data_IF_911458515021
#
_entry.id   IF_911458515021
#
_cell.length_a   1.000
_cell.length_b   1.000
_cell.length_c   1.000
_cell.angle_alpha   90.00
_cell.angle_beta   90.00
_cell.angle_gamma   90.00
#
_symmetry.space_group_name_H-M   'P 1'
#
loop_
_entity.id
_entity.type
_entity.pdbx_description
1 polymer ?
2 non-polymer ?
3 non-polymer ?
4 non-polymer ?
5 non-polymer ?
6 non-polymer ?
7 non-polymer ?
8 water ?
#
# COMPACT_ATOMS: atom_id res chain seq x y z
N UNK A 13 -20.82 -11.45 -12.68
CA UNK A 13 -19.70 -11.04 -13.52
C UNK A 13 -18.88 -9.95 -12.83
N UNK A 14 -19.54 -9.15 -12.00
CA UNK A 14 -18.88 -8.03 -11.37
C UNK A 14 -18.18 -8.46 -10.09
N UNK A 15 -17.21 -7.64 -9.69
CA UNK A 15 -16.39 -7.93 -8.52
C UNK A 15 -17.23 -7.99 -7.25
N UNK A 16 -16.93 -8.98 -6.40
CA UNK A 16 -17.56 -9.09 -5.09
C UNK A 16 -16.53 -8.65 -4.05
N UNK A 17 -16.75 -7.54 -3.35
CA UNK A 17 -15.75 -7.08 -2.36
C UNK A 17 -15.56 -8.10 -1.25
N UNK A 18 -14.32 -8.43 -0.93
CA UNK A 18 -14.04 -9.30 0.23
C UNK A 18 -14.55 -8.66 1.51
N UNK A 19 -14.71 -9.45 2.58
CA UNK A 19 -15.09 -8.87 3.86
C UNK A 19 -14.02 -7.92 4.37
N UNK A 20 -14.45 -7.00 5.25
CA UNK A 20 -13.55 -5.98 5.77
C UNK A 20 -12.62 -6.54 6.84
N UNK A 21 -11.35 -6.12 6.78
CA UNK A 21 -10.38 -6.47 7.80
C UNK A 21 -10.64 -5.67 9.08
N UNK A 22 -10.03 -6.06 10.21
CA UNK A 22 -10.28 -5.32 11.46
C UNK A 22 -9.77 -3.90 11.38
N UNK A 23 -10.51 -3.00 12.01
CA UNK A 23 -10.06 -1.63 12.20
C UNK A 23 -10.00 -1.38 13.70
N UNK A 24 -8.88 -0.84 14.17
CA UNK A 24 -8.69 -0.50 15.57
C UNK A 24 -8.62 1.02 15.73
N UNK A 25 -9.24 1.53 16.79
CA UNK A 25 -9.24 2.95 17.11
C UNK A 25 -8.75 3.09 18.54
N UNK A 26 -7.44 2.97 18.76
CA UNK A 26 -6.92 2.99 20.13
C UNK A 26 -7.14 4.34 20.80
N UNK A 27 -7.38 4.27 22.12
CA UNK A 27 -7.36 5.47 22.93
C UNK A 27 -5.94 6.00 23.04
N UNK A 28 -5.79 7.15 23.69
CA UNK A 28 -4.45 7.70 23.88
C UNK A 28 -3.58 6.79 24.72
N UNK A 29 -4.17 6.08 25.68
CA UNK A 29 -3.39 5.15 26.50
C UNK A 29 -2.92 3.95 25.68
N UNK A 30 -3.79 3.41 24.83
CA UNK A 30 -3.41 2.27 24.00
C UNK A 30 -2.47 2.65 22.87
N UNK A 31 -2.36 3.95 22.56
CA UNK A 31 -1.57 4.43 21.44
C UNK A 31 -0.13 4.77 21.82
N UNK A 32 0.29 4.41 23.03
CA UNK A 32 1.59 4.88 23.52
C UNK A 32 2.75 4.25 22.75
N UNK A 33 2.62 2.98 22.36
CA UNK A 33 3.73 2.27 21.72
C UNK A 33 3.23 1.29 20.66
N UNK A 34 3.72 1.39 19.42
CA UNK A 34 3.21 0.53 18.34
C UNK A 34 3.48 -0.95 18.54
N UNK A 35 4.69 -1.31 18.99
CA UNK A 35 5.01 -2.71 19.15
C UNK A 35 4.13 -3.36 20.20
N UNK A 36 3.93 -2.68 21.33
CA UNK A 36 3.04 -3.22 22.36
C UNK A 36 1.62 -3.34 21.85
N UNK A 37 1.14 -2.32 21.12
CA UNK A 37 -0.22 -2.38 20.60
C UNK A 37 -0.39 -3.51 19.59
N UNK A 38 0.55 -3.64 18.65
CA UNK A 38 0.46 -4.71 17.65
C UNK A 38 0.52 -6.08 18.33
N UNK A 39 1.33 -6.22 19.37
CA UNK A 39 1.36 -7.46 20.12
C UNK A 39 0.03 -7.78 20.76
N UNK A 40 -0.70 -6.76 21.21
CA UNK A 40 -2.00 -6.98 21.85
C UNK A 40 -3.06 -7.40 20.85
N UNK A 41 -3.08 -6.77 19.67
CA UNK A 41 -4.13 -7.06 18.68
C UNK A 41 -3.82 -8.30 17.86
N UNK A 42 -2.62 -8.87 18.01
CA UNK A 42 -2.20 -10.02 17.21
C UNK A 42 -3.17 -11.19 17.21
N UNK A 43 -3.77 -11.62 18.33
CA UNK A 43 -4.71 -12.75 18.25
C UNK A 43 -5.79 -12.60 17.20
N UNK A 44 -6.27 -11.38 16.94
CA UNK A 44 -7.28 -11.17 15.91
C UNK A 44 -6.65 -10.85 14.55
N UNK A 45 -5.75 -9.86 14.52
CA UNK A 45 -5.23 -9.36 13.26
C UNK A 45 -4.41 -10.42 12.52
N UNK A 46 -3.74 -11.32 13.24
CA UNK A 46 -2.98 -12.33 12.51
C UNK A 46 -3.90 -13.32 11.80
N UNK A 47 -5.18 -13.41 12.20
CA UNK A 47 -6.15 -14.24 11.53
C UNK A 47 -6.73 -13.56 10.28
N UNK A 48 -6.39 -12.31 10.05
CA UNK A 48 -6.85 -11.60 8.86
C UNK A 48 -5.71 -11.12 7.98
N UNK A 49 -4.46 -11.28 8.41
CA UNK A 49 -3.30 -10.87 7.62
C UNK A 49 -3.00 -9.39 7.62
N UNK A 50 -4.02 -8.55 7.43
CA UNK A 50 -3.87 -7.11 7.50
C UNK A 50 -4.85 -6.55 8.52
N UNK A 51 -4.49 -5.40 9.08
CA UNK A 51 -5.45 -4.64 9.88
C UNK A 51 -5.18 -3.15 9.68
N UNK A 52 -6.17 -2.35 10.05
CA UNK A 52 -6.08 -0.90 9.93
C UNK A 52 -6.09 -0.30 11.33
N UNK A 53 -5.30 0.74 11.54
CA UNK A 53 -5.24 1.42 12.83
C UNK A 53 -5.49 2.90 12.61
N UNK A 54 -6.53 3.44 13.27
CA UNK A 54 -6.86 4.86 13.22
C UNK A 54 -6.29 5.54 14.45
N UNK A 55 -5.34 6.45 14.31
CA UNK A 55 -4.81 7.18 15.48
C UNK A 55 -5.89 8.05 16.09
N UNK A 56 -5.71 8.51 17.33
CA UNK A 56 -6.65 9.47 17.90
C UNK A 56 -6.76 10.70 17.02
N UNK A 57 -7.92 11.37 17.09
CA UNK A 57 -8.24 12.43 16.17
C UNK A 57 -7.22 13.57 16.21
N UNK A 58 -6.66 13.85 17.40
CA UNK A 58 -5.73 14.97 17.52
C UNK A 58 -4.32 14.65 17.05
N UNK A 59 -4.00 13.38 16.80
CA UNK A 59 -2.67 13.00 16.32
C UNK A 59 -2.60 13.28 14.82
N UNK A 60 -1.98 14.41 14.46
CA UNK A 60 -1.91 14.86 13.08
C UNK A 60 -0.49 15.34 12.78
N UNK A 61 0.37 14.45 12.29
CA UNK A 61 1.74 14.84 11.95
C UNK A 61 1.76 15.71 10.70
N UNK A 62 2.60 16.75 10.68
CA UNK A 62 2.72 17.57 9.48
C UNK A 62 3.55 16.85 8.41
N UNK A 63 3.25 17.18 7.15
CA UNK A 63 3.98 16.58 6.04
C UNK A 63 5.33 17.27 5.89
N UNK A 64 6.41 16.49 5.99
CA UNK A 64 7.75 17.06 6.13
C UNK A 64 8.66 16.82 4.93
N UNK A 65 8.12 16.44 3.79
CA UNK A 65 8.93 16.27 2.59
C UNK A 65 9.31 17.63 2.00
N UNK A 66 10.48 17.68 1.37
CA UNK A 66 10.93 18.88 0.67
C UNK A 66 10.16 18.96 -0.66
N UNK A 67 8.97 19.56 -0.59
CA UNK A 67 8.05 19.53 -1.73
C UNK A 67 8.61 20.32 -2.91
N UNK A 68 9.33 21.41 -2.65
CA UNK A 68 9.84 22.24 -3.74
C UNK A 68 10.74 21.45 -4.66
N UNK A 69 11.60 20.60 -4.11
CA UNK A 69 12.59 19.86 -4.89
C UNK A 69 12.18 18.43 -5.17
N UNK A 70 10.98 18.03 -4.76
CA UNK A 70 10.53 16.64 -4.94
C UNK A 70 10.31 16.38 -6.42
N UNK A 71 11.21 15.62 -7.04
CA UNK A 71 11.10 15.26 -8.44
C UNK A 71 11.36 13.77 -8.58
N UNK A 72 10.68 13.13 -9.53
CA UNK A 72 10.79 11.68 -9.65
C UNK A 72 10.27 11.24 -11.00
N UNK A 73 10.76 10.08 -11.43
CA UNK A 73 10.31 9.45 -12.67
C UNK A 73 9.56 8.18 -12.31
N UNK A 74 8.23 8.18 -12.41
CA UNK A 74 7.46 7.00 -11.99
C UNK A 74 7.57 5.87 -13.00
N UNK A 75 7.17 4.69 -12.57
CA UNK A 75 7.23 3.54 -13.45
C UNK A 75 5.89 3.35 -14.13
N UNK A 76 5.92 2.90 -15.37
CA UNK A 76 4.71 2.68 -16.13
C UNK A 76 4.13 1.32 -15.77
N UNK A 77 2.82 1.26 -15.53
CA UNK A 77 2.13 0.02 -15.20
C UNK A 77 1.04 -0.25 -16.22
N UNK A 78 1.10 -1.42 -16.87
CA UNK A 78 0.03 -1.86 -17.76
C UNK A 78 -0.80 -2.89 -17.01
N UNK A 79 -2.06 -2.56 -16.77
CA UNK A 79 -2.87 -3.36 -15.85
C UNK A 79 -3.05 -4.78 -16.36
N UNK A 80 -3.19 -4.96 -17.67
CA UNK A 80 -3.55 -6.25 -18.25
C UNK A 80 -2.35 -6.96 -18.90
N UNK A 81 -1.13 -6.73 -18.39
CA UNK A 81 0.04 -7.30 -19.06
C UNK A 81 0.01 -8.83 -19.04
N UNK A 82 -0.50 -9.42 -17.97
CA UNK A 82 -0.54 -10.89 -17.90
C UNK A 82 -1.55 -11.46 -18.89
N UNK A 83 -2.72 -10.83 -19.00
CA UNK A 83 -3.72 -11.30 -19.95
C UNK A 83 -3.31 -11.06 -21.39
N UNK A 84 -2.46 -10.05 -21.64
CA UNK A 84 -2.07 -9.72 -23.00
C UNK A 84 -1.07 -10.71 -23.60
N UNK A 85 -0.55 -11.64 -22.81
CA UNK A 85 0.41 -12.62 -23.35
C UNK A 85 -0.26 -13.97 -23.60
N UNK A 99 8.14 6.32 -22.05
CA UNK A 99 7.67 5.69 -20.81
C UNK A 99 8.04 6.52 -19.59
N UNK A 100 9.28 7.00 -19.56
CA UNK A 100 9.85 7.66 -18.40
C UNK A 100 9.72 9.17 -18.60
N UNK A 101 8.67 9.75 -18.00
CA UNK A 101 8.48 11.19 -17.91
C UNK A 101 8.74 11.63 -16.46
N UNK A 102 9.40 12.78 -16.30
CA UNK A 102 9.74 13.26 -14.97
C UNK A 102 8.69 14.24 -14.46
N UNK A 103 8.28 14.06 -13.20
CA UNK A 103 7.26 14.90 -12.58
C UNK A 103 7.79 15.57 -11.32
N UNK A 104 7.12 16.64 -10.92
CA UNK A 104 7.13 17.07 -9.54
C UNK A 104 5.91 16.50 -8.84
N UNK A 105 5.86 16.66 -7.51
CA UNK A 105 4.66 16.27 -6.78
C UNK A 105 3.43 16.94 -7.37
N UNK A 106 3.53 18.25 -7.65
CA UNK A 106 2.39 18.99 -8.16
C UNK A 106 2.00 18.51 -9.56
N UNK A 107 2.99 18.33 -10.45
CA UNK A 107 2.65 18.01 -11.82
C UNK A 107 2.13 16.58 -11.95
N UNK A 108 2.63 15.66 -11.11
CA UNK A 108 2.07 14.32 -11.06
C UNK A 108 0.64 14.36 -10.54
N UNK A 109 0.38 15.20 -9.54
CA UNK A 109 -0.97 15.33 -9.04
C UNK A 109 -1.92 15.87 -10.08
N UNK A 110 -1.46 16.83 -10.88
CA UNK A 110 -2.33 17.38 -11.93
C UNK A 110 -2.61 16.31 -12.98
N UNK A 111 -1.58 15.54 -13.35
CA UNK A 111 -1.75 14.42 -14.27
C UNK A 111 -2.71 13.38 -13.70
N UNK A 112 -2.54 13.05 -12.42
CA UNK A 112 -3.35 12.02 -11.77
C UNK A 112 -4.81 12.41 -11.71
N UNK A 113 -5.09 13.64 -11.26
CA UNK A 113 -6.47 14.10 -11.16
C UNK A 113 -7.12 14.19 -12.52
N UNK A 114 -6.39 14.71 -13.52
CA UNK A 114 -6.92 14.79 -14.88
C UNK A 114 -7.26 13.40 -15.41
N UNK A 115 -6.38 12.42 -15.18
CA UNK A 115 -6.65 11.06 -15.63
C UNK A 115 -7.95 10.52 -15.05
N UNK A 116 -8.12 10.64 -13.74
CA UNK A 116 -9.25 10.02 -13.07
C UNK A 116 -10.56 10.72 -13.42
N UNK A 117 -10.54 12.05 -13.44
CA UNK A 117 -11.77 12.76 -13.76
C UNK A 117 -12.17 12.53 -15.22
N UNK A 118 -11.19 12.42 -16.11
CA UNK A 118 -11.48 12.09 -17.50
C UNK A 118 -11.97 10.66 -17.64
N UNK A 119 -11.36 9.72 -16.88
CA UNK A 119 -11.76 8.32 -16.99
C UNK A 119 -13.21 8.12 -16.56
N UNK A 120 -13.59 8.69 -15.42
CA UNK A 120 -14.93 8.49 -14.88
C UNK A 120 -15.93 9.57 -15.25
N UNK A 121 -15.49 10.65 -15.91
CA UNK A 121 -16.38 11.74 -16.33
C UNK A 121 -17.11 12.36 -15.13
N UNK A 122 -16.38 12.57 -14.04
CA UNK A 122 -16.92 13.21 -12.86
C UNK A 122 -15.77 13.73 -12.00
N UNK A 123 -16.03 14.66 -11.08
CA UNK A 123 -14.94 15.13 -10.21
C UNK A 123 -14.34 13.96 -9.42
N UNK A 124 -13.02 14.04 -9.16
CA UNK A 124 -12.30 12.87 -8.62
C UNK A 124 -12.86 12.46 -7.26
N UNK A 125 -13.23 13.43 -6.44
CA UNK A 125 -13.71 13.11 -5.11
C UNK A 125 -15.14 12.56 -5.12
N UNK A 126 -15.80 12.55 -6.27
CA UNK A 126 -17.15 12.03 -6.36
C UNK A 126 -17.21 10.58 -6.83
N UNK A 127 -16.08 9.97 -7.20
CA UNK A 127 -16.08 8.60 -7.68
C UNK A 127 -16.13 7.64 -6.49
N UNK A 128 -17.16 6.80 -6.39
CA UNK A 128 -17.25 5.87 -5.26
C UNK A 128 -16.10 4.88 -5.25
N UNK A 129 -15.61 4.57 -4.04
CA UNK A 129 -14.51 3.61 -3.93
C UNK A 129 -14.88 2.26 -4.53
N UNK A 130 -16.14 1.83 -4.35
CA UNK A 130 -16.58 0.56 -4.92
C UNK A 130 -16.52 0.55 -6.44
N UNK A 131 -16.75 1.69 -7.08
CA UNK A 131 -16.70 1.74 -8.53
C UNK A 131 -15.26 1.69 -9.05
N UNK A 132 -14.34 2.41 -8.42
CA UNK A 132 -12.94 2.31 -8.83
C UNK A 132 -12.45 0.88 -8.64
N UNK A 133 -12.85 0.24 -7.54
CA UNK A 133 -12.45 -1.14 -7.29
C UNK A 133 -12.99 -2.07 -8.36
N UNK A 134 -14.29 -1.93 -8.69
CA UNK A 134 -14.88 -2.80 -9.71
C UNK A 134 -14.22 -2.58 -11.07
N UNK A 135 -13.92 -1.32 -11.40
CA UNK A 135 -13.31 -1.03 -12.69
C UNK A 135 -11.86 -1.49 -12.76
N UNK A 136 -11.11 -1.34 -11.66
CA UNK A 136 -9.73 -1.80 -11.62
C UNK A 136 -9.64 -3.28 -12.01
N UNK A 137 -10.45 -4.12 -11.38
CA UNK A 137 -10.35 -5.55 -11.63
C UNK A 137 -10.88 -5.93 -13.02
N UNK A 138 -11.88 -5.19 -13.54
CA UNK A 138 -12.28 -5.41 -14.92
C UNK A 138 -11.13 -5.10 -15.87
N UNK A 139 -10.39 -4.03 -15.61
CA UNK A 139 -9.29 -3.62 -16.48
C UNK A 139 -8.16 -4.64 -16.47
N UNK A 140 -7.90 -5.23 -15.30
CA UNK A 140 -6.80 -6.20 -15.17
C UNK A 140 -7.03 -7.39 -16.06
N UNK A 141 -8.29 -7.78 -16.25
CA UNK A 141 -8.64 -8.93 -17.08
C UNK A 141 -9.14 -8.54 -18.47
N UNK A 142 -9.25 -7.25 -18.76
CA UNK A 142 -9.79 -6.79 -20.04
C UNK A 142 -8.77 -6.99 -21.16
N UNK A 143 -9.16 -7.72 -22.19
CA UNK A 143 -8.29 -7.90 -23.35
C UNK A 143 -8.55 -6.84 -24.43
N UNK A 144 -9.68 -6.15 -24.38
CA UNK A 144 -10.01 -5.16 -25.39
C UNK A 144 -9.57 -3.75 -25.01
N UNK A 145 -9.57 -3.42 -23.72
CA UNK A 145 -9.14 -2.11 -23.24
C UNK A 145 -7.74 -2.21 -22.66
N UNK A 146 -6.85 -1.33 -23.09
CA UNK A 146 -5.45 -1.29 -22.65
C UNK A 146 -5.24 -0.01 -21.86
N UNK A 147 -5.32 -0.10 -20.54
CA UNK A 147 -5.14 1.05 -19.66
C UNK A 147 -3.73 1.00 -19.09
N UNK A 148 -3.04 2.13 -19.17
CA UNK A 148 -1.66 2.28 -18.71
C UNK A 148 -1.64 3.42 -17.72
N UNK A 149 -1.04 3.20 -16.55
CA UNK A 149 -0.91 4.22 -15.50
C UNK A 149 0.55 4.26 -15.05
N UNK A 150 0.82 5.14 -14.08
CA UNK A 150 2.17 5.43 -13.59
C UNK A 150 2.14 5.49 -12.07
N UNK A 151 3.20 4.95 -11.46
CA UNK A 151 3.29 4.84 -10.01
C UNK A 151 4.64 5.39 -9.56
N UNK A 152 4.64 6.41 -8.70
CA UNK A 152 5.87 6.87 -8.07
C UNK A 152 6.23 5.98 -6.89
N UNK A 153 6.73 4.79 -7.17
CA UNK A 153 6.88 3.77 -6.14
C UNK A 153 8.34 3.57 -5.78
N UNK A 154 8.58 3.12 -4.54
CA UNK A 154 9.93 2.84 -4.06
C UNK A 154 10.83 4.06 -4.15
N UNK A 155 10.32 5.21 -3.75
CA UNK A 155 11.13 6.41 -3.61
C UNK A 155 11.75 6.40 -2.22
N UNK A 156 13.08 6.42 -2.15
CA UNK A 156 13.73 6.35 -0.85
C UNK A 156 13.51 7.64 -0.08
N UNK A 157 13.19 7.51 1.20
CA UNK A 157 13.05 8.69 2.04
C UNK A 157 14.37 9.43 2.23
N UNK A 158 15.50 8.81 1.89
CA UNK A 158 16.77 9.54 1.96
C UNK A 158 16.89 10.59 0.86
N UNK A 159 16.13 10.46 -0.22
CA UNK A 159 16.23 11.37 -1.35
C UNK A 159 15.70 12.76 -1.00
N UNK A 160 14.41 12.87 -0.72
CA UNK A 160 13.80 14.16 -0.43
C UNK A 160 13.24 14.21 0.99
N UNK A 161 13.67 13.30 1.86
CA UNK A 161 13.21 13.29 3.22
C UNK A 161 12.00 12.42 3.43
N UNK A 162 11.77 12.08 4.69
CA UNK A 162 10.56 11.36 5.07
C UNK A 162 9.37 12.32 5.08
N UNK A 163 8.17 11.74 4.90
CA UNK A 163 6.96 12.52 5.13
C UNK A 163 6.75 12.88 6.58
N UNK A 164 7.35 12.12 7.51
CA UNK A 164 7.34 12.48 8.92
C UNK A 164 8.49 13.44 9.23
N UNK A 165 8.32 14.33 10.22
CA UNK A 165 9.46 15.14 10.67
C UNK A 165 10.50 14.25 11.34
N UNK A 166 11.77 14.57 11.09
CA UNK A 166 12.90 13.79 11.59
C UNK A 166 13.92 14.75 12.17
N UNK A 167 14.46 14.41 13.35
CA UNK A 167 15.51 15.20 13.98
C UNK A 167 16.87 14.89 13.34
N UNK A 168 16.93 15.07 12.02
CA UNK A 168 18.13 14.80 11.24
C UNK A 168 19.00 16.04 11.03
N UNK A 169 18.47 17.23 11.26
CA UNK A 169 19.18 18.46 10.98
C UNK A 169 19.03 18.96 9.56
N UNK A 170 18.55 18.12 8.64
CA UNK A 170 18.38 18.56 7.26
C UNK A 170 17.24 19.57 7.15
N UNK A 171 16.06 19.22 7.64
CA UNK A 171 14.92 20.12 7.65
C UNK A 171 14.75 20.73 9.05
N UNK A 172 14.01 21.83 9.10
CA UNK A 172 13.71 22.49 10.36
C UNK A 172 12.40 21.92 10.92
N UNK A 173 12.38 21.68 12.23
CA UNK A 173 11.22 21.12 12.91
C UNK A 173 10.70 22.17 13.88
N UNK A 174 9.43 22.54 13.73
CA UNK A 174 8.80 23.48 14.64
C UNK A 174 8.56 22.80 16.00
N UNK A 175 8.39 23.60 17.05
CA UNK A 175 8.11 23.00 18.37
C UNK A 175 6.89 22.10 18.37
N UNK A 176 5.83 22.50 17.68
CA UNK A 176 4.64 21.65 17.57
C UNK A 176 4.89 20.37 16.80
N UNK A 177 6.04 20.26 16.12
CA UNK A 177 6.36 19.08 15.33
C UNK A 177 7.30 18.12 16.03
N UNK A 178 7.96 18.55 17.11
CA UNK A 178 8.92 17.66 17.77
C UNK A 178 8.24 16.41 18.32
N UNK A 179 7.03 16.55 18.84
CA UNK A 179 6.27 15.39 19.32
C UNK A 179 6.19 14.30 18.25
N UNK A 180 5.97 14.71 17.00
CA UNK A 180 5.85 13.71 15.94
C UNK A 180 7.21 13.18 15.50
N UNK A 181 8.27 13.99 15.63
CA UNK A 181 9.61 13.49 15.33
C UNK A 181 10.04 12.40 16.31
N UNK A 182 9.53 12.45 17.54
CA UNK A 182 9.91 11.50 18.58
C UNK A 182 8.86 10.41 18.79
N UNK A 183 7.78 10.41 18.03
CA UNK A 183 6.71 9.45 18.23
C UNK A 183 7.14 8.04 17.81
N UNK A 184 6.72 7.05 18.60
CA UNK A 184 6.94 5.67 18.19
C UNK A 184 6.23 5.29 16.91
N UNK A 185 5.18 6.02 16.53
CA UNK A 185 4.44 5.76 15.30
C UNK A 185 5.02 6.48 14.09
N UNK A 186 5.96 7.40 14.29
CA UNK A 186 6.83 7.85 13.21
C UNK A 186 7.58 6.66 12.62
N UNK A 187 7.41 6.42 11.32
CA UNK A 187 7.97 5.21 10.72
C UNK A 187 9.51 5.21 10.75
N UNK A 188 10.14 6.37 10.89
CA UNK A 188 11.59 6.41 11.06
C UNK A 188 12.05 5.90 12.42
N UNK A 189 11.13 5.71 13.36
CA UNK A 189 11.47 5.25 14.70
C UNK A 189 11.07 3.80 14.96
N UNK A 190 10.74 3.04 13.91
CA UNK A 190 10.40 1.63 14.07
C UNK A 190 11.68 0.79 14.21
N UNK A 191 11.65 -0.28 14.99
CA UNK A 191 12.81 -1.17 15.07
C UNK A 191 12.93 -2.01 13.80
N UNK A 192 14.04 -1.83 13.08
CA UNK A 192 14.27 -2.52 11.82
C UNK A 192 15.38 -3.55 11.90
N UNK A 193 16.21 -3.52 12.94
CA UNK A 193 17.31 -4.47 13.04
C UNK A 193 16.79 -5.84 13.47
N UNK A 194 17.22 -6.87 12.74
CA UNK A 194 16.84 -8.24 13.05
C UNK A 194 17.93 -8.91 13.89
N UNK A 195 17.52 -9.77 14.80
CA UNK A 195 18.44 -10.43 15.72
C UNK A 195 19.02 -11.68 15.07
N UNK A 196 20.35 -11.76 15.04
CA UNK A 196 21.05 -12.92 14.51
C UNK A 196 22.50 -12.88 14.99
N UNK A 197 23.17 -14.03 14.87
CA UNK A 197 24.58 -14.10 15.23
C UNK A 197 25.38 -13.24 14.27
N UNK A 198 26.20 -12.34 14.83
CA UNK A 198 27.01 -11.43 14.02
C UNK A 198 28.36 -11.17 14.68
N UNK A 209 17.81 -0.18 7.40
CA UNK A 209 16.61 0.02 6.59
C UNK A 209 16.01 1.41 6.82
N UNK A 210 15.39 1.95 5.78
CA UNK A 210 14.81 3.29 5.77
C UNK A 210 13.42 3.22 5.17
N UNK A 211 12.48 4.08 5.55
CA UNK A 211 11.15 4.03 4.94
C UNK A 211 11.19 4.38 3.46
N UNK A 212 10.27 3.78 2.71
CA UNK A 212 10.10 4.05 1.29
C UNK A 212 8.82 4.84 1.06
N UNK A 213 8.81 5.64 -0.01
CA UNK A 213 7.69 6.51 -0.32
C UNK A 213 6.97 6.05 -1.58
N UNK A 214 5.65 6.28 -1.63
CA UNK A 214 4.81 5.82 -2.73
C UNK A 214 3.86 6.97 -3.10
N UNK A 215 4.02 7.51 -4.30
CA UNK A 215 3.11 8.52 -4.84
C UNK A 215 2.17 7.85 -5.83
N UNK A 216 0.89 7.76 -5.47
CA UNK A 216 -0.05 6.96 -6.23
C UNK A 216 -0.94 7.81 -7.11
N UNK A 217 -1.51 7.18 -8.14
CA UNK A 217 -2.62 7.70 -8.91
C UNK A 217 -3.66 6.59 -9.05
N UNK A 218 -4.83 6.96 -9.53
CA UNK A 218 -5.90 5.98 -9.73
C UNK A 218 -5.41 4.81 -10.57
N UNK A 219 -5.59 3.59 -10.04
CA UNK A 219 -5.33 2.28 -10.62
C UNK A 219 -3.86 1.85 -10.49
N UNK A 220 -2.96 2.73 -10.03
CA UNK A 220 -1.60 2.27 -9.75
C UNK A 220 -1.66 1.23 -8.63
N UNK A 221 -0.76 0.24 -8.67
CA UNK A 221 -1.06 -0.92 -7.84
C UNK A 221 0.20 -1.68 -7.46
N UNK A 222 0.04 -2.63 -6.54
CA UNK A 222 1.10 -3.57 -6.17
C UNK A 222 0.55 -4.99 -6.20
N UNK A 223 1.33 -5.92 -6.77
CA UNK A 223 1.01 -7.33 -6.91
C UNK A 223 1.06 -8.06 -5.57
N UNK A 224 0.49 -9.27 -5.56
CA UNK A 224 0.51 -10.12 -4.37
C UNK A 224 1.94 -10.47 -3.98
N UNK A 225 2.29 -10.25 -2.73
CA UNK A 225 3.64 -10.60 -2.26
C UNK A 225 3.64 -10.71 -0.74
N UNK A 226 4.70 -11.33 -0.21
CA UNK A 226 5.05 -11.22 1.21
C UNK A 226 6.40 -10.52 1.30
N UNK A 227 6.73 -10.07 2.50
CA UNK A 227 7.98 -9.34 2.71
C UNK A 227 9.16 -10.28 2.82
N UNK A 228 10.34 -9.76 2.48
CA UNK A 228 11.57 -10.50 2.73
C UNK A 228 11.67 -10.84 4.21
N UNK A 229 12.17 -12.04 4.50
CA UNK A 229 12.32 -12.55 5.86
C UNK A 229 10.99 -12.68 6.61
N UNK A 230 9.88 -12.68 5.86
CA UNK A 230 8.52 -12.76 6.42
C UNK A 230 8.25 -11.65 7.44
N UNK A 231 8.85 -10.47 7.20
CA UNK A 231 8.74 -9.37 8.15
C UNK A 231 7.32 -8.81 8.20
N UNK A 232 7.01 -8.13 9.31
CA UNK A 232 5.89 -7.21 9.36
C UNK A 232 6.15 -6.04 8.42
N UNK A 233 5.08 -5.36 8.03
CA UNK A 233 5.22 -4.03 7.45
C UNK A 233 4.18 -3.10 8.06
N UNK A 234 4.50 -1.82 8.16
CA UNK A 234 3.57 -0.81 8.59
C UNK A 234 3.58 0.30 7.54
N UNK A 235 2.40 0.82 7.24
CA UNK A 235 2.16 1.69 6.10
C UNK A 235 1.30 2.86 6.55
N UNK A 236 1.73 4.08 6.26
CA UNK A 236 1.00 5.26 6.67
C UNK A 236 0.64 6.08 5.44
N UNK A 237 -0.64 6.42 5.30
CA UNK A 237 -1.08 7.27 4.19
C UNK A 237 -1.08 8.72 4.68
N UNK A 238 -0.09 9.50 4.22
CA UNK A 238 0.09 10.86 4.70
C UNK A 238 -1.06 11.75 4.25
N UNK A 239 -1.51 11.59 3.01
CA UNK A 239 -2.59 12.41 2.46
C UNK A 239 -3.07 11.83 1.14
N UNK A 240 -4.19 12.37 0.65
CA UNK A 240 -4.72 12.02 -0.65
C UNK A 240 -5.88 11.02 -0.57
N UNK A 241 -6.22 10.49 -1.74
CA UNK A 241 -7.31 9.55 -1.88
C UNK A 241 -6.91 8.19 -1.31
N UNK A 242 -7.88 7.34 -0.98
CA UNK A 242 -7.56 6.10 -0.25
C UNK A 242 -6.71 5.13 -1.05
N UNK A 243 -6.06 4.23 -0.31
CA UNK A 243 -5.34 3.08 -0.85
C UNK A 243 -6.14 1.85 -0.48
N UNK A 244 -6.53 1.06 -1.48
CA UNK A 244 -7.33 -0.13 -1.24
C UNK A 244 -6.41 -1.34 -1.12
N UNK A 245 -6.61 -2.11 -0.06
CA UNK A 245 -5.76 -3.26 0.29
C UNK A 245 -6.56 -4.56 0.23
N UNK A 246 -5.84 -5.65 -0.06
CA UNK A 246 -6.33 -7.00 0.16
C UNK A 246 -5.25 -7.76 0.91
N UNK A 247 -5.67 -8.60 1.84
CA UNK A 247 -4.73 -9.36 2.66
C UNK A 247 -5.21 -10.77 2.84
N UNK A 248 -4.24 -11.67 3.04
CA UNK A 248 -4.51 -13.09 3.25
C UNK A 248 -3.79 -13.51 4.54
N UNK A 249 -4.46 -14.14 5.51
CA UNK A 249 -3.76 -14.53 6.73
C UNK A 249 -2.67 -15.54 6.44
N UNK A 250 -1.65 -15.54 7.28
CA UNK A 250 -0.49 -16.40 7.08
C UNK A 250 -0.84 -17.88 7.12
N UNK A 251 -1.88 -18.28 7.88
CA UNK A 251 -2.21 -19.70 7.86
C UNK A 251 -2.63 -20.18 6.48
N UNK A 252 -2.97 -19.26 5.56
CA UNK A 252 -3.36 -19.62 4.21
C UNK A 252 -2.26 -19.33 3.18
N UNK A 253 -1.03 -19.05 3.61
CA UNK A 253 0.03 -18.66 2.68
C UNK A 253 0.33 -19.76 1.67
N UNK A 254 0.47 -21.01 2.14
CA UNK A 254 0.76 -22.10 1.20
C UNK A 254 -0.40 -22.34 0.25
N UNK A 255 -1.64 -22.16 0.72
CA UNK A 255 -2.80 -22.32 -0.14
C UNK A 255 -2.80 -21.28 -1.27
N UNK A 256 -2.54 -20.03 -0.92
CA UNK A 256 -2.45 -19.00 -1.95
C UNK A 256 -1.35 -19.32 -2.96
N UNK A 257 -0.18 -19.74 -2.47
CA UNK A 257 0.94 -20.01 -3.38
C UNK A 257 0.59 -21.12 -4.36
N UNK A 258 -0.17 -22.13 -3.91
CA UNK A 258 -0.51 -23.21 -4.82
C UNK A 258 -1.53 -22.75 -5.87
N UNK A 259 -2.55 -22.00 -5.44
CA UNK A 259 -3.49 -21.42 -6.40
C UNK A 259 -2.76 -20.53 -7.39
N UNK A 260 -1.87 -19.68 -6.90
CA UNK A 260 -1.17 -18.72 -7.75
C UNK A 260 -0.33 -19.43 -8.80
N UNK A 261 0.30 -20.54 -8.43
CA UNK A 261 1.13 -21.24 -9.41
C UNK A 261 0.29 -22.12 -10.33
N UNK A 262 -0.84 -22.64 -9.83
CA UNK A 262 -1.74 -23.42 -10.69
C UNK A 262 -2.36 -22.55 -11.78
N UNK A 263 -2.62 -21.28 -11.49
CA UNK A 263 -3.25 -20.39 -12.45
C UNK A 263 -2.29 -19.43 -13.13
N UNK A 264 -1.01 -19.45 -12.76
CA UNK A 264 -0.04 -18.59 -13.41
C UNK A 264 0.23 -19.09 -14.82
N UNK A 265 0.63 -18.21 -15.73
CA UNK A 265 1.07 -18.67 -17.05
C UNK A 265 2.16 -19.73 -16.90
N UNK A 266 2.14 -20.72 -17.79
CA UNK A 266 3.09 -21.83 -17.70
C UNK A 266 4.53 -21.35 -17.83
N UNK A 267 4.75 -20.25 -18.54
CA UNK A 267 6.11 -19.75 -18.72
C UNK A 267 6.71 -19.26 -17.41
N UNK A 268 5.87 -18.84 -16.46
CA UNK A 268 6.33 -18.32 -15.18
C UNK A 268 6.17 -19.33 -14.04
N UNK A 269 5.66 -20.53 -14.33
CA UNK A 269 5.25 -21.44 -13.27
C UNK A 269 6.43 -21.91 -12.42
N UNK A 270 7.60 -22.10 -13.03
CA UNK A 270 8.79 -22.57 -12.34
C UNK A 270 9.69 -21.46 -11.82
N UNK A 271 9.24 -20.20 -11.87
CA UNK A 271 10.11 -19.12 -11.43
C UNK A 271 10.19 -19.07 -9.91
N UNK A 272 11.36 -18.76 -9.35
CA UNK A 272 11.48 -18.56 -7.90
C UNK A 272 10.49 -17.52 -7.40
N UNK A 273 10.13 -17.64 -6.12
CA UNK A 273 9.10 -16.77 -5.54
C UNK A 273 9.45 -15.30 -5.66
N UNK A 274 10.73 -14.94 -5.43
CA UNK A 274 11.15 -13.54 -5.45
C UNK A 274 10.99 -12.92 -6.83
N UNK A 275 11.09 -13.73 -7.88
CA UNK A 275 10.83 -13.24 -9.23
C UNK A 275 9.36 -13.36 -9.62
N UNK A 276 8.72 -14.48 -9.26
CA UNK A 276 7.31 -14.65 -9.59
C UNK A 276 6.45 -13.54 -8.99
N UNK A 277 6.83 -13.06 -7.79
CA UNK A 277 6.10 -11.99 -7.12
C UNK A 277 6.07 -10.68 -7.91
N UNK A 278 6.98 -10.50 -8.87
CA UNK A 278 6.98 -9.28 -9.67
C UNK A 278 5.78 -9.19 -10.60
N UNK A 279 5.06 -10.28 -10.83
CA UNK A 279 3.97 -10.29 -11.80
C UNK A 279 2.75 -11.04 -11.28
N UNK A 280 2.63 -11.22 -9.96
CA UNK A 280 1.53 -11.99 -9.39
C UNK A 280 0.32 -11.09 -9.14
N UNK A 281 -0.34 -10.71 -10.23
CA UNK A 281 -1.62 -10.01 -10.15
C UNK A 281 -2.72 -11.05 -10.28
N UNK A 282 -3.67 -11.04 -9.34
CA UNK A 282 -4.73 -12.05 -9.34
C UNK A 282 -5.96 -11.49 -8.63
N UNK A 283 -7.09 -11.59 -9.31
CA UNK A 283 -8.36 -11.10 -8.76
C UNK A 283 -8.67 -11.80 -7.44
N UNK A 284 -8.93 -11.05 -6.36
CA UNK A 284 -9.24 -11.68 -5.07
C UNK A 284 -10.40 -12.66 -5.11
N UNK A 285 -11.40 -12.44 -5.98
CA UNK A 285 -12.51 -13.39 -6.07
C UNK A 285 -12.06 -14.75 -6.57
N UNK A 286 -11.04 -14.79 -7.42
CA UNK A 286 -10.50 -16.07 -7.88
C UNK A 286 -9.87 -16.83 -6.73
N UNK A 287 -9.09 -16.12 -5.90
CA UNK A 287 -8.54 -16.75 -4.71
C UNK A 287 -9.64 -17.22 -3.78
N UNK A 288 -10.69 -16.39 -3.60
CA UNK A 288 -11.80 -16.76 -2.73
C UNK A 288 -12.53 -17.99 -3.24
N UNK A 289 -12.67 -18.13 -4.55
CA UNK A 289 -13.35 -19.31 -5.09
C UNK A 289 -12.56 -20.58 -4.84
N UNK A 290 -11.25 -20.48 -4.70
CA UNK A 290 -10.40 -21.63 -4.37
C UNK A 290 -10.23 -21.81 -2.86
N UNK A 291 -11.06 -21.16 -2.05
CA UNK A 291 -11.04 -21.35 -0.62
C UNK A 291 -10.03 -20.51 0.14
N UNK A 292 -9.32 -19.60 -0.53
CA UNK A 292 -8.36 -18.72 0.15
C UNK A 292 -9.12 -17.59 0.83
N UNK A 293 -8.96 -17.42 2.16
CA UNK A 293 -9.60 -16.28 2.84
C UNK A 293 -8.90 -14.98 2.46
N UNK A 294 -9.69 -13.98 2.09
CA UNK A 294 -9.18 -12.66 1.71
C UNK A 294 -9.97 -11.59 2.46
N UNK A 295 -9.27 -10.60 2.99
CA UNK A 295 -9.91 -9.43 3.58
C UNK A 295 -9.49 -8.19 2.82
N UNK A 296 -10.32 -7.15 2.89
CA UNK A 296 -10.05 -5.88 2.21
C UNK A 296 -10.09 -4.72 3.21
N UNK A 297 -9.54 -3.58 2.78
CA UNK A 297 -9.84 -2.32 3.47
C UNK A 297 -9.53 -1.15 2.54
N UNK A 298 -10.18 -0.02 2.82
CA UNK A 298 -9.78 1.27 2.26
C UNK A 298 -9.03 2.02 3.35
N UNK A 299 -7.73 2.21 3.15
CA UNK A 299 -6.91 3.01 4.05
C UNK A 299 -7.06 4.47 3.65
N UNK A 300 -7.62 5.30 4.53
CA UNK A 300 -7.77 6.72 4.25
C UNK A 300 -6.60 7.52 4.83
N UNK A 301 -6.48 8.77 4.38
CA UNK A 301 -5.38 9.62 4.84
C UNK A 301 -5.36 9.69 6.35
N UNK A 302 -4.18 9.59 6.92
CA UNK A 302 -4.00 9.61 8.37
C UNK A 302 -4.11 8.27 9.05
N UNK A 303 -4.28 7.17 8.30
CA UNK A 303 -4.48 5.85 8.89
C UNK A 303 -3.29 4.93 8.57
N UNK A 304 -3.05 3.99 9.47
CA UNK A 304 -2.01 2.98 9.32
C UNK A 304 -2.62 1.67 8.87
N UNK A 305 -1.87 0.94 8.02
CA UNK A 305 -2.15 -0.47 7.76
C UNK A 305 -0.94 -1.28 8.20
N UNK A 306 -1.17 -2.34 8.96
CA UNK A 306 -0.11 -3.28 9.37
C UNK A 306 -0.33 -4.59 8.63
N UNK A 307 0.73 -5.13 8.05
CA UNK A 307 0.69 -6.47 7.48
C UNK A 307 1.50 -7.40 8.40
N UNK A 308 0.97 -8.60 8.66
CA UNK A 308 1.60 -9.50 9.63
C UNK A 308 2.56 -10.46 8.93
N UNK A 309 3.41 -11.17 9.68
CA UNK A 309 4.42 -12.03 9.04
C UNK A 309 3.79 -13.07 8.12
N UNK A 310 4.29 -13.12 6.89
CA UNK A 310 3.87 -14.06 5.86
C UNK A 310 2.40 -13.86 5.46
N UNK A 311 1.89 -12.65 5.65
CA UNK A 311 0.54 -12.30 5.20
C UNK A 311 0.63 -11.72 3.79
N UNK A 312 0.20 -12.49 2.80
CA UNK A 312 0.20 -11.99 1.43
C UNK A 312 -0.71 -10.79 1.32
N UNK A 313 -0.27 -9.80 0.54
CA UNK A 313 -1.12 -8.62 0.35
C UNK A 313 -0.90 -8.02 -1.04
N UNK A 314 -1.91 -7.27 -1.50
CA UNK A 314 -1.85 -6.56 -2.77
C UNK A 314 -2.81 -5.37 -2.64
N UNK A 315 -2.81 -4.49 -3.64
CA UNK A 315 -3.73 -3.37 -3.55
C UNK A 315 -3.55 -2.41 -4.69
N UNK A 316 -4.34 -1.33 -4.65
CA UNK A 316 -4.26 -0.29 -5.66
C UNK A 316 -4.70 1.03 -5.04
N UNK A 317 -4.33 2.12 -5.70
CA UNK A 317 -4.64 3.45 -5.21
C UNK A 317 -5.89 3.97 -5.88
N UNK A 318 -6.75 4.61 -5.08
CA UNK A 318 -7.99 5.18 -5.59
C UNK A 318 -7.77 6.49 -6.33
N UNK A 319 -6.65 7.16 -6.08
CA UNK A 319 -6.40 8.45 -6.70
C UNK A 319 -5.05 8.95 -6.26
N UNK A 320 -4.81 10.24 -6.52
CA UNK A 320 -3.56 10.88 -6.12
C UNK A 320 -3.37 10.79 -4.60
N UNK A 321 -2.27 10.19 -4.16
CA UNK A 321 -2.02 10.07 -2.73
C UNK A 321 -0.52 9.89 -2.46
N UNK A 322 -0.18 9.80 -1.18
CA UNK A 322 1.22 9.78 -0.74
C UNK A 322 1.32 8.91 0.50
N UNK A 323 2.05 7.81 0.40
CA UNK A 323 2.19 6.82 1.46
C UNK A 323 3.67 6.63 1.81
N UNK A 324 3.90 6.14 3.04
CA UNK A 324 5.24 5.81 3.53
C UNK A 324 5.16 4.46 4.24
N UNK A 325 6.16 3.61 4.02
CA UNK A 325 6.12 2.25 4.54
C UNK A 325 7.50 1.79 4.94
N UNK A 326 7.53 0.88 5.93
CA UNK A 326 8.79 0.29 6.36
C UNK A 326 8.49 -1.11 6.88
N UNK A 327 9.47 -2.00 6.73
CA UNK A 327 9.41 -3.34 7.32
C UNK A 327 10.02 -3.33 8.71
N UNK A 328 9.48 -4.14 9.59
CA UNK A 328 10.03 -4.24 10.93
C UNK A 328 9.88 -5.66 11.44
N UNK A 329 10.65 -5.99 12.48
CA UNK A 329 10.59 -7.30 13.12
C UNK A 329 10.32 -7.13 14.61
N UNK A 330 9.68 -8.14 15.19
CA UNK A 330 9.35 -8.12 16.61
C UNK A 330 10.12 -9.17 17.37
#
# INVERSE_FOLDING_TARGET
HNMAGVGPGGYAAEFVPPPECPVFEPSWEEFTDPLSFIGRIRPLAEKTGICKIRPPKDWQPPFACEVKSFRFTPRVQRLNELEAMTRVRPREAFGFEQAVREYTLQSFGEMADNFKSDYFNMPVHMVPTELVEKEFWRLVSSIEEDVIVEYGADISSKDFGSGFPVKDGRRKILPEEEEYALSGWNLNNMPVLEQSVLAHINVDISGMKVPWLYVGMCFSSFCWHIEDHWSYSINYLHWGEPKTWYGVPSHAAEQLEEVMRELAPELFESQPDLLHQLVTIMNPNVLMEHGVPVYRTNQCAGEFVVTFPRAYHSGFNQGYNFAEAVNFCT
#
